data_IF_661000674769
#
_entry.id   IF_661000674769
#
_cell.length_a   1.000
_cell.length_b   1.000
_cell.length_c   1.000
_cell.angle_alpha   90.00
_cell.angle_beta   90.00
_cell.angle_gamma   90.00
#
_symmetry.space_group_name_H-M   'P 1'
#
loop_
_entity.id
_entity.type
_entity.pdbx_description
1 polymer ?
#
# COMPACT_ATOMS: atom_id res chain seq x y z
N UNK A 1 -13.84 -31.07 4.25
CA UNK A 1 -14.36 -30.08 4.58
C UNK A 1 -15.17 -29.43 3.49
N UNK A 2 -15.85 -28.47 3.71
CA UNK A 2 -16.45 -28.04 2.14
C UNK A 2 -15.72 -26.59 1.88
N UNK A 3 -15.65 -26.85 0.48
CA UNK A 3 -15.12 -25.75 -0.35
C UNK A 3 -15.03 -24.66 -0.33
N UNK A 4 -15.89 -23.94 0.48
CA UNK A 4 -16.33 -22.67 1.20
C UNK A 4 -15.83 -22.36 2.25
N UNK A 5 -15.94 -23.28 3.12
CA UNK A 5 -14.23 -23.74 4.67
C UNK A 5 -13.05 -23.56 4.25
N UNK A 6 -12.66 -23.99 2.88
CA UNK A 6 -11.32 -24.26 2.32
C UNK A 6 -11.22 -22.99 1.77
N UNK A 7 -11.79 -21.80 1.00
CA UNK A 7 -11.61 -20.56 0.36
C UNK A 7 -11.31 -19.53 1.79
N UNK A 8 -12.83 -19.83 2.56
CA UNK A 8 -12.29 -18.93 3.69
C UNK A 8 -11.37 -18.84 4.72
N UNK A 9 -10.79 -20.18 4.83
CA UNK A 9 -9.51 -20.51 5.72
C UNK A 9 -8.46 -19.75 4.74
N UNK A 10 -8.32 -19.95 3.21
CA UNK A 10 -7.18 -19.50 2.84
C UNK A 10 -7.19 -17.94 2.98
N UNK A 11 -8.38 -17.44 2.46
CA UNK A 11 -8.36 -16.39 2.48
C UNK A 11 -8.08 -15.52 4.07
N UNK A 12 -8.48 -16.37 5.26
CA UNK A 12 -8.05 -15.73 6.25
C UNK A 12 -6.95 -15.93 6.48
N UNK A 13 -6.32 -17.10 6.63
CA UNK A 13 -4.66 -17.15 6.49
C UNK A 13 -3.56 -16.40 5.09
N UNK A 14 -4.15 -15.74 4.59
CA UNK A 14 -3.34 -14.96 3.44
C UNK A 14 -3.79 -13.44 3.70
N UNK A 15 -4.47 -13.15 4.97
CA UNK A 15 -4.76 -11.76 4.93
C UNK A 15 -4.09 -11.29 5.98
N UNK A 16 -4.22 -12.44 6.88
CA UNK A 16 -3.47 -12.42 8.35
C UNK A 16 -1.65 -12.40 7.94
N UNK A 17 -1.19 -13.48 6.79
CA UNK A 17 0.37 -13.65 6.41
C UNK A 17 0.62 -12.30 5.65
N UNK A 18 -0.52 -11.86 4.71
CA UNK A 18 0.02 -10.13 4.07
C UNK A 18 -0.11 -8.85 5.36
N UNK A 19 -0.16 -9.00 6.55
CA UNK A 19 -0.70 -7.69 7.27
C UNK A 19 0.95 -7.85 7.85
N UNK A 20 0.98 -8.99 8.30
CA UNK A 20 2.75 -9.15 8.80
C UNK A 20 3.97 -9.59 8.01
N UNK A 21 3.19 -9.55 6.42
CA UNK A 21 4.82 -9.29 5.82
C UNK A 21 5.01 -7.67 5.33
N UNK A 22 3.87 -7.26 5.27
CA UNK A 22 3.84 -5.76 5.06
C UNK A 22 4.60 -5.23 5.84
N UNK A 23 4.19 -5.61 7.12
CA UNK A 23 4.79 -4.68 8.08
C UNK A 23 6.24 -5.18 8.43
N UNK A 24 6.82 -6.70 7.98
CA UNK A 24 8.25 -7.11 7.98
C UNK A 24 8.83 -6.33 7.28
N UNK A 25 8.38 -6.10 6.10
CA UNK A 25 9.17 -5.46 4.94
C UNK A 25 9.02 -3.93 5.21
N UNK A 26 7.99 -3.71 4.99
CA UNK A 26 8.63 -2.28 5.50
C UNK A 26 9.84 -1.74 6.85
N UNK A 27 9.63 -2.75 7.87
CA UNK A 27 10.47 -2.58 8.88
C UNK A 27 11.86 -2.62 8.07
N UNK A 28 12.00 -3.84 7.65
CA UNK A 28 13.51 -4.18 7.03
C UNK A 28 14.22 -3.39 6.42
N UNK A 29 13.17 -2.76 5.29
CA UNK A 29 13.89 -1.13 4.35
C UNK A 29 13.74 0.20 4.96
N UNK A 30 13.12 0.23 5.64
CA UNK A 30 12.83 1.45 7.05
C UNK A 30 13.95 1.99 7.96
N UNK A 31 14.04 0.26 8.86
CA UNK A 31 14.39 1.37 9.63
C UNK A 31 15.55 0.25 9.69
N UNK A 32 16.41 -0.93 9.49
CA UNK A 32 17.44 -1.64 8.90
C UNK A 32 18.16 -1.25 7.79
N UNK A 33 17.73 -1.20 6.67
CA UNK A 33 18.15 -0.91 5.43
C UNK A 33 18.68 0.78 4.72
N UNK A 34 17.74 1.80 5.63
CA UNK A 34 17.13 3.08 5.59
C UNK A 34 17.30 3.55 4.56
N UNK A 35 16.14 2.63 4.05
CA UNK A 35 15.51 2.81 2.30
C UNK A 35 14.47 4.31 2.74
N UNK A 36 14.77 5.26 1.67
CA UNK A 36 13.00 6.33 2.02
C UNK A 36 11.83 5.95 1.11
N UNK A 37 11.69 4.84 1.35
CA UNK A 37 10.45 3.79 0.64
C UNK A 37 9.93 3.38 1.79
N UNK A 38 8.48 3.01 1.39
CA UNK A 38 7.38 2.70 2.28
C UNK A 38 6.99 1.20 2.57
N UNK A 39 6.85 0.76 1.21
CA UNK A 39 7.39 -0.64 0.82
C UNK A 39 5.97 -1.92 1.67
N UNK A 40 5.00 -1.20 2.54
CA UNK A 40 4.09 -1.32 3.45
C UNK A 40 2.96 -2.06 2.83
N UNK A 41 2.53 -2.21 1.34
CA UNK A 41 1.41 -2.70 0.49
C UNK A 41 1.83 -3.14 -0.61
N UNK A 42 3.00 -4.22 -0.61
CA UNK A 42 2.99 -5.05 -1.20
C UNK A 42 2.37 -5.84 -1.02
N UNK A 43 2.22 -6.77 0.10
CA UNK A 43 1.35 -8.00 0.20
C UNK A 43 -0.30 -7.37 0.13
N UNK A 44 -0.63 -6.12 0.08
CA UNK A 44 -1.70 -5.92 0.34
C UNK A 44 -2.25 -5.54 -1.17
N UNK A 45 -1.65 -5.03 -1.62
CA UNK A 45 -1.96 -5.09 -3.21
C UNK A 45 -1.96 -6.67 -3.76
N UNK A 46 -0.91 -7.59 -3.93
CA UNK A 46 -0.95 -9.12 -4.14
C UNK A 46 -2.72 -9.29 -3.02
N UNK A 47 -2.51 -8.86 -1.95
CA UNK A 47 -4.48 -9.65 -1.85
C UNK A 47 -5.18 -8.69 -2.42
N UNK A 48 -5.18 -7.41 -3.01
CA UNK A 48 -6.18 -6.41 -4.03
C UNK A 48 -6.36 -7.50 -5.06
N UNK A 49 -5.28 -7.56 -5.61
CA UNK A 49 -5.29 -8.52 -7.27
C UNK A 49 -6.52 -9.80 -6.70
N UNK A 50 -5.88 -10.84 -5.46
CA UNK A 50 -6.34 -12.19 -5.00
C UNK A 50 -7.76 -11.83 -4.84
N UNK A 51 -7.95 -11.23 -3.73
CA UNK A 51 -9.59 -11.44 -3.19
C UNK A 51 -10.14 -9.88 -3.00
N UNK A 52 -9.54 -9.24 -4.00
CA UNK A 52 -10.49 -7.80 -3.72
C UNK A 52 -9.89 -6.76 -2.53
N UNK A 53 -11.35 -5.51 -2.87
CA UNK A 53 -10.83 -4.41 -1.80
C UNK A 53 -11.22 -4.92 -0.47
N UNK A 54 -11.76 -5.35 -0.11
CA UNK A 54 -12.31 -5.44 1.28
C UNK A 54 -11.12 -6.49 2.04
N UNK A 55 -10.77 -7.45 1.65
CA UNK A 55 -9.83 -8.32 1.72
C UNK A 55 -8.73 -7.39 1.96
N UNK A 56 -7.90 -6.46 0.73
CA UNK A 56 -6.99 -5.59 1.20
C UNK A 56 -7.12 -4.68 2.42
N UNK A 57 -8.52 -4.34 2.70
CA UNK A 57 -8.22 -3.32 3.59
C UNK A 57 -8.13 -3.55 4.99
N UNK A 58 -8.97 -5.27 5.27
CA UNK A 58 -8.14 -5.95 6.73
C UNK A 58 -6.83 -5.92 6.36
N UNK A 59 -6.26 -6.34 5.40
CA UNK A 59 -4.32 -6.18 5.54
C UNK A 59 -4.03 -4.91 5.99
N UNK A 60 -4.56 -4.03 5.43
CA UNK A 60 -4.21 -2.64 5.96
C UNK A 60 -4.32 -2.23 7.44
N UNK A 61 -5.64 -2.91 8.05
CA UNK A 61 -6.19 -2.67 9.05
C UNK A 61 -4.77 -3.72 10.24
N UNK A 62 -4.27 -4.72 9.89
CA UNK A 62 -3.59 -5.51 10.48
C UNK A 62 -2.31 -4.68 10.66
N UNK A 63 -1.73 -4.55 9.76
CA UNK A 63 -0.33 -3.61 9.35
C UNK A 63 -0.41 -2.36 10.24
N UNK A 64 -1.25 -1.47 9.95
CA UNK A 64 -1.26 -0.30 10.90
C UNK A 64 -1.47 -0.82 12.30
N UNK A 65 -2.30 -1.36 12.81
CA UNK A 65 -2.42 -1.86 14.07
C UNK A 65 -0.97 -2.16 14.63
N UNK A 66 -0.27 -2.88 14.37
CA UNK A 66 1.06 -3.78 14.04
C UNK A 66 2.03 -2.04 14.52
N UNK A 67 2.14 -1.27 13.49
CA UNK A 67 2.68 -0.44 13.13
C UNK A 67 2.38 0.78 14.59
N UNK A 68 1.19 0.63 15.31
CA UNK A 68 0.61 1.31 16.02
C UNK A 68 1.43 0.82 17.57
N UNK A 69 1.34 -0.27 17.47
CA UNK A 69 1.66 -1.17 18.26
C UNK A 69 3.42 -0.75 18.70
N UNK A 70 3.80 -0.88 17.57
CA UNK A 70 5.52 -0.82 17.54
C UNK A 70 5.67 0.67 18.05
N UNK A 71 4.72 1.69 17.61
CA UNK A 71 5.28 2.75 17.63
C UNK A 71 5.13 3.46 19.76
N UNK A 72 4.31 3.10 19.63
CA UNK A 72 4.06 2.95 21.65
C UNK A 72 4.60 2.44 21.78
N UNK A 73 5.03 0.94 21.96
CA UNK A 73 6.31 0.18 22.75
C UNK A 73 7.45 0.90 22.38
N UNK A 74 7.67 2.11 21.16
CA UNK A 74 9.18 2.21 21.06
C UNK A 74 9.46 4.01 21.74
N UNK A 75 7.89 4.30 21.63
CA UNK A 75 8.04 5.99 21.89
C UNK A 75 6.66 6.71 22.89
N UNK A 76 6.18 5.60 22.90
CA UNK A 76 5.25 6.13 24.10
C UNK A 76 3.89 6.60 23.41
N UNK A 77 4.25 6.65 22.20
CA UNK A 77 3.25 7.49 21.03
C UNK A 77 2.89 6.99 20.02
N UNK A 78 1.30 7.14 19.75
CA UNK A 78 0.40 6.65 18.42
C UNK A 78 -0.41 7.75 17.50
N UNK A 79 -0.32 8.61 18.18
CA UNK A 79 -1.36 9.98 17.83
C UNK A 79 -1.06 10.33 15.99
N UNK A 80 -2.41 9.95 15.75
CA UNK A 80 -2.33 10.61 13.96
C UNK A 80 -2.05 9.40 13.26
N UNK A 81 -1.16 8.04 13.30
CA UNK A 81 -0.54 7.24 12.54
C UNK A 81 -1.71 6.52 11.91
N UNK A 82 -3.30 6.70 12.30
CA UNK A 82 -4.04 6.10 11.86
C UNK A 82 -5.35 7.10 11.06
N UNK A 83 -4.49 8.19 11.32
CA UNK A 83 -5.55 9.29 9.99
C UNK A 83 -4.49 8.93 8.73
N UNK A 84 -3.54 8.80 8.28
CA UNK A 84 -2.66 7.97 7.12
C UNK A 84 -3.75 6.99 6.86
N UNK A 85 -4.45 6.46 7.37
CA UNK A 85 -5.51 5.42 6.42
C UNK A 85 -6.24 6.10 5.59
N UNK A 86 -6.64 6.77 6.18
CA UNK A 86 -7.36 7.85 4.55
C UNK A 86 -6.10 7.34 3.09
N UNK A 87 -5.06 7.61 3.22
CA UNK A 87 -4.23 7.43 2.51
C UNK A 87 -4.11 6.23 1.88
N UNK A 88 -3.83 4.70 1.92
CA UNK A 88 -3.89 3.34 2.09
C UNK A 88 -5.93 3.41 1.28
N UNK A 89 -6.70 3.83 1.97
CA UNK A 89 -8.13 3.62 1.41
C UNK A 89 -8.06 4.15 -0.22
N UNK A 90 -7.46 5.23 -0.15
CA UNK A 90 -7.40 5.60 -1.09
C UNK A 90 -6.68 4.97 -2.86
N UNK A 91 -5.66 4.16 -1.72
CA UNK A 91 -4.44 3.36 -2.53
C UNK A 91 -5.15 2.18 -3.27
N UNK A 92 -6.16 1.61 -2.10
CA UNK A 92 -6.59 0.48 -2.42
C UNK A 92 -7.57 1.07 -3.54
N UNK A 93 -8.80 1.76 -3.39
CA UNK A 93 -9.78 2.19 -4.16
C UNK A 93 -9.36 2.73 -5.50
N UNK A 94 -8.89 3.67 -5.83
CA UNK A 94 -7.99 3.73 -7.37
C UNK A 94 -7.11 2.58 -7.91
N UNK A 95 -6.50 1.92 -7.25
CA UNK A 95 -5.61 0.53 -7.48
C UNK A 95 -7.05 -0.59 -8.49
N UNK A 96 -8.03 -0.26 -7.17
CA UNK A 96 -9.09 -1.28 -7.74
C UNK A 96 -10.18 -1.22 -8.82
N UNK A 97 -10.33 0.45 -8.92
CA UNK A 97 -11.08 0.71 -10.20
C UNK A 97 -10.23 0.14 -10.99
N UNK A 98 -9.23 0.37 -11.49
CA UNK A 98 -8.54 -0.25 -12.22
C UNK A 98 -8.20 -1.52 -12.46
N UNK A 99 -8.43 -2.59 -11.83
CA UNK A 99 -7.96 -4.04 -11.57
C UNK A 99 -9.45 -4.70 -12.12
N UNK A 100 -10.23 -4.15 -11.40
CA UNK A 100 -11.96 -4.78 -11.33
C UNK A 100 -12.07 -4.89 -12.78
N UNK A 101 -11.83 -4.49 -14.09
CA UNK A 101 -12.06 -4.75 -15.16
C UNK A 101 -10.40 -6.10 -15.69
N UNK A 102 -11.01 -7.07 -15.10
CA UNK A 102 -9.86 -8.00 -15.37
C UNK A 102 -9.42 -8.18 -17.02
N UNK A 103 -10.64 -7.98 -18.12
CA UNK A 103 -10.19 -8.30 -18.92
C UNK A 103 -9.39 -7.44 -19.67
N UNK A 104 -8.92 -6.88 -19.07
CA UNK A 104 -7.72 -5.48 -19.78
C UNK A 104 -6.11 -6.31 -18.91
N UNK A 105 -5.82 -7.12 -17.97
CA UNK A 105 -5.29 -7.89 -17.34
C UNK A 105 -4.40 -8.82 -18.46
N UNK A 106 -5.51 -9.59 -19.54
CA UNK A 106 -5.29 -10.96 -20.15
C UNK A 106 -4.94 -10.24 -21.23
N UNK A 107 -4.73 -9.06 -22.49
CA UNK A 107 -4.84 -8.65 -23.32
C UNK A 107 -3.42 -8.86 -23.83
N UNK A 108 -2.13 -9.27 -22.99
CA UNK A 108 -1.30 -9.32 -23.33
C UNK A 108 -0.13 -8.72 -22.24
N UNK A 109 1.14 -8.99 -22.13
CA UNK A 109 2.31 -8.45 -21.72
C UNK A 109 2.52 -7.35 -21.32
N UNK A 110 2.54 -6.72 -22.85
CA UNK A 110 2.76 -4.68 -22.93
C UNK A 110 1.38 -4.47 -22.31
N UNK A 111 0.22 -4.63 -22.88
CA UNK A 111 -0.99 -3.73 -22.36
C UNK A 111 -1.15 -4.22 -20.79
N UNK A 112 -0.66 -5.38 -19.96
CA UNK A 112 -0.77 -5.16 -18.31
C UNK A 112 -0.15 -4.49 -18.10
N UNK A 113 1.29 -4.07 -18.67
CA UNK A 113 2.40 -3.55 -17.68
C UNK A 113 1.60 -2.29 -18.19
N UNK A 114 1.94 -1.66 -19.00
CA UNK A 114 1.31 -0.05 -19.35
C UNK A 114 -0.41 -0.33 -18.64
N UNK A 115 -0.94 -0.89 -18.23
CA UNK A 115 -2.44 -0.84 -17.53
C UNK A 115 -1.96 -1.04 -15.99
N UNK A 116 -1.20 -1.75 -15.73
CA UNK A 116 -0.89 -1.50 -13.91
C UNK A 116 -0.09 -0.42 -13.41
N UNK A 117 0.93 -0.12 -14.70
CA UNK A 117 1.87 1.35 -14.15
C UNK A 117 0.69 2.54 -14.48
N UNK A 118 -0.28 2.61 -15.30
CA UNK A 118 -1.56 3.67 -15.30
C UNK A 118 -2.37 3.66 -13.74
N UNK A 119 -2.68 2.47 -13.10
CA UNK A 119 -3.32 2.16 -11.90
C UNK A 119 -2.02 2.52 -11.11
N UNK A 120 -0.77 2.52 -10.79
CA UNK A 120 0.19 2.76 -9.82
C UNK A 120 0.45 4.06 -9.68
N UNK A 121 0.63 4.85 -11.12
CA UNK A 121 0.80 6.16 -11.06
C UNK A 121 -0.69 7.17 -10.41
N UNK A 122 -1.78 6.40 -11.02
CA UNK A 122 -3.09 7.26 -10.79
C UNK A 122 -2.92 7.24 -9.38
N UNK A 123 -3.07 6.28 -8.70
CA UNK A 123 -2.79 5.66 -7.36
C UNK A 123 -1.87 7.00 -6.42
N UNK A 124 -0.44 6.41 -7.22
CA UNK A 124 0.13 7.67 -6.39
C UNK A 124 0.24 9.11 -6.27
N UNK A 125 -0.74 9.91 -7.65
CA UNK A 125 -1.03 11.23 -7.44
C UNK A 125 -2.31 11.67 -6.81
N UNK A 126 -3.36 10.94 -6.64
CA UNK A 126 -4.09 10.71 -5.49
C UNK A 126 -4.01 11.18 -3.98
N UNK A 127 -2.79 9.82 -4.11
CA UNK A 127 -2.26 9.47 -2.56
C UNK A 127 -1.52 10.60 -2.06
N UNK A 128 -0.40 11.01 -3.16
CA UNK A 128 0.51 12.60 -3.20
C UNK A 128 -0.55 13.65 -2.17
N UNK A 129 -1.72 13.63 -3.32
CA UNK A 129 -2.80 15.10 -2.47
C UNK A 129 -2.93 14.65 -0.88
N UNK A 130 -3.92 13.70 -1.00
CA UNK A 130 -4.59 12.95 0.38
C UNK A 130 -3.32 13.34 1.48
N UNK A 131 -2.22 12.55 1.17
CA UNK A 131 -1.13 12.25 2.58
C UNK A 131 -0.43 13.98 2.85
N UNK A 132 -0.46 14.76 1.64
CA UNK A 132 0.12 15.83 1.35
C UNK A 132 -1.11 16.67 2.72
N UNK A 133 -2.52 16.68 2.17
CA UNK A 133 -3.16 17.44 3.17
C UNK A 133 -3.00 16.70 4.65
N UNK A 134 -3.02 15.43 4.82
CA UNK A 134 -2.58 14.75 6.09
C UNK A 134 -1.55 15.60 6.74
N UNK A 135 -0.37 15.68 6.01
CA UNK A 135 0.70 16.03 7.00
C UNK A 135 0.86 17.83 6.93
N UNK A 136 0.06 18.32 6.00
CA UNK A 136 -0.39 19.88 6.05
C UNK A 136 -1.50 20.15 7.42
N UNK A 137 -1.94 19.30 8.16
CA UNK A 137 -2.53 19.33 9.17
C UNK A 137 -1.66 19.19 10.49
N UNK A 138 -1.17 17.93 10.29
CA UNK A 138 -0.39 17.61 11.60
C UNK A 138 0.48 18.23 11.73
N UNK A 139 1.22 18.94 10.72
CA UNK A 139 2.39 19.92 10.81
C UNK A 139 1.78 21.61 11.72
N UNK A 140 0.34 21.76 11.34
CA UNK A 140 -0.53 22.73 12.03
C UNK A 140 -0.28 22.31 13.44
N UNK A 141 -0.96 21.32 13.64
CA UNK A 141 -1.04 20.74 15.42
C UNK A 141 0.22 20.87 15.79
N UNK A 142 1.57 20.62 15.40
CA UNK A 142 3.02 20.64 15.60
C UNK A 142 3.41 19.33 16.15
N UNK A 143 2.46 18.02 15.57
CA UNK A 143 2.75 16.76 16.06
C UNK A 143 3.53 15.90 14.71
N UNK A 144 4.92 16.07 15.32
CA UNK A 144 5.90 15.25 14.83
C UNK A 144 6.45 15.49 13.35
N UNK A 145 7.68 15.48 13.32
CA UNK A 145 9.00 15.53 12.14
C UNK A 145 8.87 14.17 11.58
N UNK A 146 8.16 13.81 10.77
CA UNK A 146 9.04 12.30 10.42
C UNK A 146 10.00 12.24 9.38
N UNK A 147 10.49 11.35 9.33
CA UNK A 147 11.93 11.22 8.30
C UNK A 147 11.25 11.70 6.63
N UNK A 148 10.28 11.20 6.74
CA UNK A 148 9.77 11.58 4.53
C UNK A 148 9.49 13.12 5.23
N UNK A 149 9.59 13.91 6.08
CA UNK A 149 9.05 15.26 5.55
C UNK A 149 10.20 15.93 5.43
N UNK A 150 11.64 15.51 5.66
CA UNK A 150 12.87 15.93 5.55
C UNK A 150 12.75 16.32 4.03
N UNK A 151 11.91 15.84 3.14
CA UNK A 151 11.99 15.97 1.46
C UNK A 151 11.17 17.35 1.39
N UNK A 152 9.86 16.61 2.15
CA UNK A 152 9.03 18.08 2.13
C UNK A 152 9.52 19.59 2.54
N UNK A 153 9.95 19.63 3.46
CA UNK A 153 10.54 20.68 4.50
C UNK A 153 11.98 21.69 3.54
N UNK A 154 12.48 20.47 2.66
CA UNK A 154 13.72 20.56 1.80
C UNK A 154 12.89 21.96 0.04
N UNK A 155 11.73 21.19 0.21
CA UNK A 155 10.79 22.39 -0.79
C UNK A 155 9.88 23.85 0.02
N UNK A 156 9.89 23.77 1.45
CA UNK A 156 9.12 24.86 1.94
C UNK A 156 9.81 26.12 2.37
N UNK A 157 9.54 27.18 1.93
CA UNK A 157 10.03 28.77 2.42
C UNK A 157 10.11 29.27 0.90
N UNK A 158 12.08 29.32 0.46
CA UNK A 158 12.09 29.81 -0.47
C UNK A 158 11.31 29.15 -1.82
N UNK A 159 10.85 28.21 -2.39
CA UNK A 159 10.69 27.77 -3.52
C UNK A 159 9.31 27.65 -3.32
N UNK A 160 8.07 27.22 -2.43
CA UNK A 160 6.95 26.66 -2.39
C UNK A 160 6.10 27.02 -0.74
N UNK A 161 4.67 27.63 -0.71
CA UNK A 161 3.97 26.96 0.46
C UNK A 161 3.98 26.07 0.69
N UNK A 162 3.80 25.90 2.21
CA UNK A 162 3.70 24.72 3.10
C UNK A 162 3.09 23.69 2.46
N UNK A 163 1.93 24.08 2.00
CA UNK A 163 0.60 23.00 1.70
C UNK A 163 1.56 22.12 0.25
N UNK A 164 1.55 23.12 -0.59
CA UNK A 164 2.41 22.24 -1.88
C UNK A 164 3.45 21.46 -1.31
N UNK A 165 4.47 22.31 -0.92
CA UNK A 165 5.52 21.04 0.01
C UNK A 165 4.81 20.19 0.38
N UNK A 166 4.19 20.14 0.95
CA UNK A 166 3.20 18.54 1.31
C UNK A 166 2.63 17.73 0.51
N UNK A 167 2.67 18.21 -0.44
CA UNK A 167 2.03 17.96 -1.91
C UNK A 167 3.20 17.42 -2.62
N UNK A 168 3.96 18.34 -3.35
CA UNK A 168 4.61 18.53 -4.44
C UNK A 168 5.90 17.52 -4.36
N UNK A 169 6.97 17.54 -2.60
CA UNK A 169 7.48 17.09 -1.89
C UNK A 169 7.55 15.59 -1.90
N UNK A 170 6.43 15.30 -1.70
CA UNK A 170 6.51 13.78 -1.80
C UNK A 170 6.09 12.82 -3.26
N UNK A 171 5.88 13.58 -4.08
CA UNK A 171 5.86 13.58 -5.67
C UNK A 171 7.08 11.88 -6.05
N UNK A 172 8.30 12.35 -5.68
CA UNK A 172 9.40 11.15 -6.63
C UNK A 172 9.46 9.57 -4.94
N UNK A 173 8.86 10.15 -4.21
CA UNK A 173 8.82 9.09 -3.32
C UNK A 173 7.79 8.06 -3.25
N UNK A 174 6.17 8.98 -3.41
CA UNK A 174 5.71 7.61 -3.29
C UNK A 174 5.13 7.34 -5.10
N UNK A 175 5.78 8.40 -5.95
CA UNK A 175 5.46 7.38 -7.39
C UNK A 175 6.66 6.25 -7.35
N UNK A 176 7.70 6.51 -7.10
CA UNK A 176 8.37 5.03 -6.90
C UNK A 176 7.94 4.40 -5.96
N UNK A 177 7.59 4.21 -4.49
CA UNK A 177 7.22 3.60 -3.85
C UNK A 177 6.08 2.14 -5.26
N UNK A 178 5.04 3.22 -5.17
CA UNK A 178 3.85 3.01 -5.56
C UNK A 178 3.84 2.41 -6.86
N UNK A 179 4.86 2.54 -7.67
CA UNK A 179 5.33 1.62 -9.14
C UNK A 179 5.54 0.13 -8.64
N UNK A 180 6.62 0.22 -7.99
CA UNK A 180 7.46 -1.06 -7.22
C UNK A 180 6.75 -1.92 -6.29
N UNK A 181 5.83 -1.33 -5.37
CA UNK A 181 4.86 -1.70 -4.67
C UNK A 181 3.76 -3.43 -5.51
N UNK A 182 3.17 -1.98 -6.57
CA UNK A 182 1.82 -2.40 -7.50
C UNK A 182 2.31 -3.31 -8.36
N UNK A 183 3.23 -3.53 -9.13
CA UNK A 183 4.30 -4.37 -10.12
C UNK A 183 4.40 -5.76 -8.78
N UNK A 184 5.03 -5.47 -7.34
CA UNK A 184 5.16 -6.86 -6.95
C UNK A 184 4.11 -7.23 -6.29
N UNK A 185 3.52 -6.70 -5.83
CA UNK A 185 2.48 -7.11 -5.55
C UNK A 185 1.37 -7.91 -6.68
N UNK A 186 1.45 -7.42 -8.01
CA UNK A 186 1.04 -8.21 -8.74
C UNK A 186 1.70 -9.44 -9.49
N UNK A 187 3.08 -9.36 -9.22
CA UNK A 187 3.29 -10.48 -9.18
C UNK A 187 3.86 -11.65 -8.14
N UNK A 188 3.48 -11.26 -7.02
CA UNK A 188 2.62 -12.01 -5.66
C UNK A 188 1.28 -12.98 -6.40
N UNK A 189 0.34 -11.55 -6.62
CA UNK A 189 -0.24 -12.64 -7.52
C UNK A 189 -0.38 -13.88 -7.94
N UNK A 190 0.05 -13.17 -9.04
CA UNK A 190 0.75 -14.45 -9.93
C UNK A 190 0.75 -15.54 -9.59
N UNK A 191 2.12 -15.45 -8.55
CA UNK A 191 2.49 -16.96 -7.75
C UNK A 191 1.47 -17.27 -6.86
N UNK A 192 0.37 -16.75 -6.08
CA UNK A 192 -0.82 -17.39 -5.00
C UNK A 192 -1.39 -17.95 -6.73
N UNK A 193 -1.48 -17.56 -7.72
CA UNK A 193 -2.53 -18.07 -8.66
C UNK A 193 -2.09 -19.27 -8.76
N UNK A 194 -0.80 -19.44 -9.37
CA UNK A 194 0.22 -20.31 -9.78
C UNK A 194 0.11 -21.67 -8.92
N UNK A 195 -0.06 -21.15 -7.43
CA UNK A 195 0.03 -22.27 -6.25
C UNK A 195 -1.19 -22.78 -6.14
N UNK A 196 -2.03 -21.83 -6.28
CA UNK A 196 -3.85 -22.40 -5.92
C UNK A 196 -3.92 -22.97 -6.71
N UNK A 197 -3.71 -22.90 -8.39
CA UNK A 197 -4.12 -24.06 -9.76
C UNK A 197 -3.42 -25.33 -9.00
N UNK A 198 -2.06 -25.52 -8.58
CA UNK A 198 -1.62 -26.44 -8.44
C UNK A 198 -1.91 -27.46 -7.14
N UNK A 199 -2.94 -26.35 -6.07
CA UNK A 199 -3.62 -27.55 -4.72
C UNK A 199 -4.57 -27.70 -5.11
N UNK A 200 -5.44 -27.00 -6.35
CA UNK A 200 -7.11 -27.20 -5.97
C UNK A 200 -7.63 -25.83 -4.80
N UNK A 201 -6.98 -25.06 -4.39
CA UNK A 201 -6.97 -24.61 -3.24
C UNK A 201 -8.16 -23.35 -3.53
N UNK A 202 -8.05 -23.06 -5.29
CA UNK A 202 -9.74 -22.11 -5.87
C UNK A 202 -10.13 -23.38 -7.33
N UNK A 203 -11.34 -22.98 -7.35
CA UNK A 203 -11.73 -23.39 -8.52
C UNK A 203 -11.08 -22.54 -9.84
N UNK A 204 -11.13 -22.58 -10.63
CA UNK A 204 -10.71 -21.90 -12.37
C UNK A 204 -11.81 -20.66 -12.00
N UNK A 205 -11.63 -20.02 -11.59
CA UNK A 205 -12.14 -18.31 -11.20
C UNK A 205 -10.95 -17.89 -11.75
N UNK A 206 -10.80 -17.74 -12.91
CA UNK A 206 -10.21 -16.40 -13.79
C UNK A 206 -10.58 -16.89 -15.51
#
# INVERSE_FOLDING_TARGET
MSEKIKYSLTLCVCVLLAGIMDFAVATLFQDFLHVPLFFDTIFLIAVLFSFGPLASFIVYVINISIVCLKLELLYGKTDYVWVYSLSAFVIILITWLFIRKEENLKKGVNHTFIYILTASVSAALVCSVVSGFISYFTFRMNVGNWTFDKLIFAFSGEYMDVLTSCIVGRFPIIILDRIITTFAGFGIHLLFIAFAKKHRLLKETF
#
